data_IF_911971663163
#
_entry.id   IF_911971663163
#
_cell.length_a   1.000
_cell.length_b   1.000
_cell.length_c   1.000
_cell.angle_alpha   90.00
_cell.angle_beta   90.00
_cell.angle_gamma   90.00
#
_symmetry.space_group_name_H-M   'P 1'
#
loop_
_entity.id
_entity.type
_entity.pdbx_description
1 polymer ?
#
# COMPACT_ATOMS: atom_id res chain seq x y z
N UNK A 1 -10.60 42.97 -74.22
CA UNK A 1 -9.33 42.21 -72.97
C UNK A 1 -9.24 41.69 -72.09
N UNK A 2 -8.50 41.11 -71.51
CA UNK A 2 -7.62 39.74 -72.41
C UNK A 2 -7.50 39.28 -71.72
N UNK A 3 -7.05 37.80 -71.42
CA UNK A 3 -7.25 36.72 -72.14
C UNK A 3 -7.65 35.33 -72.06
N UNK A 4 -8.95 34.39 -72.22
CA UNK A 4 -8.37 33.17 -72.32
C UNK A 4 -8.00 31.70 -73.71
N UNK A 5 -7.35 31.44 -73.28
CA UNK A 5 -7.35 30.17 -73.02
C UNK A 5 -6.58 28.96 -72.50
N UNK A 6 -6.59 27.77 -72.47
CA UNK A 6 -7.49 26.54 -72.71
C UNK A 6 -7.36 25.65 -72.16
N UNK A 7 -8.68 24.62 -71.96
CA UNK A 7 -8.95 23.25 -72.08
C UNK A 7 -7.44 22.11 -71.93
N UNK A 8 -7.33 20.91 -71.24
CA UNK A 8 -7.45 19.64 -71.75
C UNK A 8 -7.79 18.60 -70.57
N UNK A 9 -8.98 17.56 -70.90
CA UNK A 9 -9.70 16.78 -70.44
C UNK A 9 -9.26 15.14 -70.24
N UNK A 10 -8.63 14.47 -68.85
CA UNK A 10 -9.22 13.13 -69.04
C UNK A 10 -9.20 12.60 -67.92
N UNK A 11 -10.07 11.82 -67.49
CA UNK A 11 -10.34 10.20 -66.82
C UNK A 11 -9.79 10.60 -65.31
N UNK A 12 -10.59 9.78 -64.00
CA UNK A 12 -11.53 8.75 -64.23
C UNK A 12 -12.24 8.05 -63.12
N UNK A 13 -13.04 7.57 -63.23
CA UNK A 13 -13.97 7.20 -62.20
C UNK A 13 -13.21 5.95 -61.17
N UNK A 14 -13.52 6.28 -59.59
CA UNK A 14 -13.34 5.41 -58.77
C UNK A 14 -14.40 5.65 -57.80
N UNK A 15 -15.29 5.15 -57.54
CA UNK A 15 -16.14 4.71 -56.42
C UNK A 15 -15.62 3.97 -55.18
N UNK A 16 -15.39 4.81 -54.32
CA UNK A 16 -14.69 3.75 -53.15
C UNK A 16 -15.76 4.11 -51.44
N UNK A 17 -16.17 3.13 -51.43
CA UNK A 17 -17.09 2.84 -49.79
C UNK A 17 -16.01 2.86 -48.49
N UNK A 18 -15.95 4.24 -48.32
CA UNK A 18 -15.93 5.03 -47.35
C UNK A 18 -16.91 3.46 -46.15
N UNK A 19 -16.60 2.76 -45.87
CA UNK A 19 -17.27 1.88 -44.73
C UNK A 19 -16.81 2.84 -43.09
N UNK A 20 -18.28 3.63 -43.08
CA UNK A 20 -18.11 4.48 -41.24
C UNK A 20 -18.43 3.10 -40.58
N UNK A 21 -17.41 2.82 -39.82
CA UNK A 21 -17.09 2.11 -38.63
C UNK A 21 -17.60 3.16 -37.99
N UNK A 22 -18.67 3.49 -37.24
CA UNK A 22 -19.04 4.36 -35.82
C UNK A 22 -18.70 3.68 -35.08
N UNK A 23 -17.70 4.00 -34.43
CA UNK A 23 -17.36 3.67 -32.63
C UNK A 23 -18.36 4.79 -32.06
N UNK A 24 -19.48 3.81 -31.72
CA UNK A 24 -20.79 4.49 -30.79
C UNK A 24 -19.64 4.09 -29.39
N UNK A 25 -19.30 5.27 -29.13
CA UNK A 25 -18.92 5.08 -27.80
C UNK A 25 -20.58 5.68 -26.83
N UNK A 26 -20.73 4.44 -26.52
CA UNK A 26 -22.18 3.81 -25.57
C UNK A 26 -21.94 4.73 -24.52
N UNK A 27 -22.34 6.15 -23.86
CA UNK A 27 -22.62 7.02 -23.05
C UNK A 27 -23.04 5.86 -21.86
N UNK A 28 -21.95 5.84 -20.69
CA UNK A 28 -22.43 5.04 -19.76
C UNK A 28 -23.73 5.32 -19.41
N UNK A 29 -25.05 4.36 -19.43
CA UNK A 29 -26.52 4.62 -19.00
C UNK A 29 -26.22 5.31 -17.86
N UNK A 30 -27.65 6.94 -17.93
CA UNK A 30 -27.46 7.40 -16.73
C UNK A 30 -28.14 6.32 -15.39
N UNK A 31 -27.02 6.58 -14.27
CA UNK A 31 -27.63 5.55 -13.38
C UNK A 31 -28.97 5.67 -12.82
N UNK A 32 -29.42 5.24 -12.78
CA UNK A 32 -30.94 5.61 -11.79
C UNK A 32 -30.70 5.32 -10.71
N UNK A 33 -31.17 6.40 -9.68
CA UNK A 33 -31.14 6.94 -8.26
C UNK A 33 -31.40 5.49 -7.50
N UNK A 34 -31.71 4.39 -8.20
CA UNK A 34 -32.31 2.68 -7.34
C UNK A 34 -30.64 2.28 -7.04
N UNK A 35 -29.74 2.87 -7.43
CA UNK A 35 -28.61 1.86 -7.00
C UNK A 35 -28.19 2.54 -5.57
N UNK A 36 -29.30 2.60 -4.07
CA UNK A 36 -28.99 2.76 -3.05
C UNK A 36 -29.27 1.80 -2.31
N UNK A 37 -28.00 1.19 -1.62
CA UNK A 37 -28.06 0.24 -0.68
C UNK A 37 -29.18 0.74 0.48
N UNK A 38 -30.24 -0.43 0.48
CA UNK A 38 -31.00 -0.10 1.50
C UNK A 38 -30.34 0.17 2.79
N UNK A 39 -31.18 1.33 3.71
CA UNK A 39 -30.74 2.07 4.84
C UNK A 39 -30.30 0.40 5.92
N UNK A 40 -31.68 -0.29 5.75
CA UNK A 40 -31.15 -1.70 6.65
C UNK A 40 -29.76 -2.47 6.82
N UNK A 41 -29.18 -2.42 5.32
CA UNK A 41 -27.56 -2.61 4.97
C UNK A 41 -26.71 -1.84 5.16
N UNK A 42 -27.14 -0.64 5.19
CA UNK A 42 -25.75 0.22 6.19
C UNK A 42 -25.71 0.11 7.16
N UNK A 43 -26.13 -0.69 8.28
CA UNK A 43 -26.62 -0.86 9.55
C UNK A 43 -25.99 -1.93 9.94
N UNK A 44 -25.40 -2.65 9.46
CA UNK A 44 -24.73 -4.15 9.83
C UNK A 44 -23.57 -4.04 10.75
N UNK A 45 -23.81 -3.49 12.27
CA UNK A 45 -22.85 -3.03 13.08
C UNK A 45 -22.41 -4.12 13.95
N UNK A 46 -21.35 -4.46 14.42
CA UNK A 46 -20.97 -4.88 15.31
C UNK A 46 -21.62 -4.67 16.48
N UNK A 47 -21.97 -5.60 17.24
CA UNK A 47 -23.05 -5.61 18.93
C UNK A 47 -21.57 -5.51 19.62
N UNK A 48 -22.14 -4.15 20.24
CA UNK A 48 -21.63 -3.68 21.57
C UNK A 48 -21.29 -4.17 22.51
N UNK A 49 -22.52 -5.29 22.80
CA UNK A 49 -22.13 -5.78 24.27
C UNK A 49 -21.60 -7.16 24.08
N UNK A 50 -20.78 -7.46 22.88
CA UNK A 50 -19.80 -8.35 22.88
C UNK A 50 -18.50 -7.49 22.18
N UNK A 51 -17.86 -6.56 22.13
CA UNK A 51 -16.95 -5.60 22.23
C UNK A 51 -16.17 -5.57 23.85
N UNK A 52 -15.00 -5.53 23.07
CA UNK A 52 -14.03 -5.94 25.09
C UNK A 52 -14.83 -4.34 26.09
N UNK A 53 -14.94 -4.15 27.14
CA UNK A 53 -15.30 -2.92 27.68
C UNK A 53 -14.51 -2.40 28.42
N UNK A 54 -14.37 -1.25 28.07
CA UNK A 54 -14.00 0.03 28.80
C UNK A 54 -15.08 1.10 28.35
N UNK A 55 -16.05 1.58 28.85
CA UNK A 55 -16.97 1.90 28.34
C UNK A 55 -16.45 3.41 29.26
N UNK A 56 -16.70 4.18 28.36
CA UNK A 56 -16.49 5.52 29.04
C UNK A 56 -17.97 6.12 29.70
N UNK A 57 -18.29 5.95 31.12
CA UNK A 57 -19.70 6.72 31.44
C UNK A 57 -20.19 7.74 31.17
N UNK A 58 -19.49 8.90 31.08
CA UNK A 58 -19.85 10.07 30.45
C UNK A 58 -20.11 10.26 29.11
N UNK A 59 -21.45 10.85 28.88
CA UNK A 59 -22.09 11.28 27.35
C UNK A 59 -20.92 12.83 26.63
N UNK A 60 -20.16 13.26 27.43
CA UNK A 60 -19.33 14.39 27.16
C UNK A 60 -17.93 13.89 26.74
N UNK A 61 -17.47 14.21 25.71
CA UNK A 61 -15.93 14.23 25.32
C UNK A 61 -15.07 14.46 26.55
N UNK A 62 -14.35 13.17 27.04
CA UNK A 62 -13.26 13.58 28.18
C UNK A 62 -11.97 13.57 26.76
N UNK A 63 -11.45 15.05 26.97
CA UNK A 63 -10.19 15.47 25.99
C UNK A 63 -8.76 14.97 26.68
N UNK A 64 -8.20 13.93 26.59
CA UNK A 64 -6.99 13.02 27.50
C UNK A 64 -7.24 13.39 29.12
N UNK A 65 -8.57 12.25 29.36
CA UNK A 65 -8.42 12.09 30.75
C UNK A 65 -8.41 13.71 31.57
N UNK A 66 -8.56 14.91 30.96
CA UNK A 66 -8.56 15.94 31.87
C UNK A 66 -6.90 16.10 32.48
N UNK A 67 -6.01 16.04 30.88
CA UNK A 67 -5.09 16.19 31.36
C UNK A 67 -4.30 18.09 31.42
N UNK A 68 -3.92 18.57 32.49
CA UNK A 68 -3.90 20.21 32.58
C UNK A 68 -2.79 20.49 31.55
N UNK A 69 -1.85 19.78 31.63
CA UNK A 69 -0.31 20.32 30.49
C UNK A 69 -0.69 19.14 29.58
N UNK A 70 -1.62 18.84 28.27
CA UNK A 70 -0.80 18.16 27.34
C UNK A 70 0.48 18.36 26.12
N UNK A 71 1.04 16.77 26.15
CA UNK A 71 1.62 17.02 25.38
C UNK A 71 1.35 16.13 24.14
N UNK A 72 2.38 15.99 23.12
CA UNK A 72 2.65 14.58 22.11
C UNK A 72 3.54 13.83 21.85
N UNK A 73 4.43 14.27 23.04
CA UNK A 73 5.57 13.23 23.06
C UNK A 73 4.92 11.91 23.53
N UNK A 74 5.61 10.89 22.95
CA UNK A 74 5.53 9.54 23.40
C UNK A 74 5.44 9.02 24.90
N UNK A 75 4.86 8.30 25.42
CA UNK A 75 4.68 7.93 26.82
C UNK A 75 5.10 6.53 27.22
N UNK A 76 5.03 5.92 26.58
CA UNK A 76 5.76 4.57 26.58
C UNK A 76 7.06 4.28 25.54
N UNK A 77 7.71 2.65 26.08
CA UNK A 77 8.48 2.28 25.11
C UNK A 77 7.53 1.53 24.16
N UNK A 78 6.34 1.42 23.92
CA UNK A 78 5.55 0.69 22.66
C UNK A 78 5.22 2.16 21.96
N UNK A 79 4.77 3.45 22.58
CA UNK A 79 4.76 4.27 21.78
C UNK A 79 5.93 4.86 20.85
N UNK A 80 7.30 4.98 21.87
CA UNK A 80 8.94 4.96 21.31
C UNK A 80 9.01 4.46 20.14
N UNK A 81 8.89 2.83 20.10
CA UNK A 81 9.28 1.99 19.31
C UNK A 81 7.86 2.17 18.01
N UNK A 82 7.14 2.43 18.16
CA UNK A 82 6.17 2.49 16.86
C UNK A 82 6.36 3.83 16.20
N UNK A 83 6.38 4.54 16.84
CA UNK A 83 6.63 6.26 16.36
C UNK A 83 8.38 6.41 15.60
N UNK A 84 9.27 5.71 16.56
CA UNK A 84 10.62 5.36 15.66
C UNK A 84 10.10 4.00 14.64
N UNK A 85 9.83 3.60 14.47
CA UNK A 85 9.37 3.08 12.81
C UNK A 85 8.44 3.73 11.78
N UNK A 86 7.79 4.88 12.32
CA UNK A 86 7.23 5.54 11.37
C UNK A 86 7.91 6.55 10.85
N UNK A 87 8.70 7.17 11.54
CA UNK A 87 10.36 7.70 11.57
C UNK A 87 10.92 7.55 10.81
N UNK A 88 11.15 6.24 10.30
CA UNK A 88 12.56 5.49 9.83
C UNK A 88 11.04 5.51 8.01
N UNK A 89 10.01 5.33 8.29
CA UNK A 89 9.13 5.45 6.84
C UNK A 89 9.85 6.57 6.17
N UNK A 90 9.11 8.20 7.27
CA UNK A 90 8.98 9.25 6.23
C UNK A 90 10.39 10.02 6.11
N UNK A 91 11.82 8.94 6.67
CA UNK A 91 13.12 9.59 6.43
C UNK A 91 13.30 8.68 4.38
N UNK A 92 12.78 7.32 4.35
CA UNK A 92 12.87 6.83 3.55
C UNK A 92 12.22 7.37 1.95
N UNK A 93 10.78 7.65 2.10
CA UNK A 93 10.16 8.75 1.92
C UNK A 93 10.93 9.99 1.20
N UNK A 94 10.94 10.90 2.08
CA UNK A 94 11.63 12.00 1.86
C UNK A 94 12.94 12.18 1.27
N UNK A 95 13.65 10.95 1.26
CA UNK A 95 14.99 10.49 0.31
C UNK A 95 14.54 9.81 -0.74
N UNK A 96 13.68 8.73 -0.93
CA UNK A 96 13.22 8.13 -2.29
C UNK A 96 12.59 9.37 -3.48
N UNK A 97 11.70 10.34 -2.91
CA UNK A 97 11.55 11.41 -3.77
C UNK A 97 12.25 12.42 -3.96
N UNK A 98 12.88 12.79 -3.31
CA UNK A 98 14.19 13.55 -3.99
C UNK A 98 14.83 13.12 -4.74
N UNK A 99 15.31 11.66 -4.28
CA UNK A 99 16.05 10.99 -5.21
C UNK A 99 15.94 10.57 -6.74
N UNK A 100 14.73 10.08 -6.78
CA UNK A 100 13.91 10.27 -8.07
C UNK A 100 13.91 11.33 -8.99
N UNK A 101 13.60 13.15 -8.41
CA UNK A 101 13.18 13.76 -9.15
C UNK A 101 15.17 14.42 -9.63
N UNK A 102 15.62 13.51 -9.05
CA UNK A 102 17.27 14.18 -9.54
C UNK A 102 18.13 13.27 -9.73
N UNK A 103 17.38 11.40 -9.84
CA UNK A 103 18.31 10.55 -10.99
C UNK A 103 17.74 10.67 -12.54
N UNK A 104 16.45 11.54 -12.85
CA UNK A 104 15.65 11.43 -13.99
C UNK A 104 15.48 12.48 -14.53
N UNK A 105 15.33 12.60 -16.05
CA UNK A 105 15.67 13.92 -16.38
C UNK A 105 13.67 14.19 -16.75
N UNK A 106 13.54 15.49 -16.98
CA UNK A 106 12.05 15.75 -17.60
C UNK A 106 11.94 15.29 -18.60
N UNK A 107 12.59 14.83 -19.43
CA UNK A 107 12.34 14.11 -20.68
C UNK A 107 12.10 12.26 -20.73
N UNK A 108 12.74 12.04 -19.04
CA UNK A 108 12.37 10.96 -18.97
C UNK A 108 10.89 10.30 -18.36
N UNK A 109 10.34 11.47 -17.82
CA UNK A 109 9.15 12.02 -16.64
C UNK A 109 7.87 11.87 -17.86
N UNK A 110 8.56 12.84 -19.17
CA UNK A 110 7.43 12.90 -19.84
C UNK A 110 7.33 12.23 -20.98
N UNK A 111 8.44 11.01 -21.44
CA UNK A 111 8.41 9.53 -21.81
C UNK A 111 7.76 8.63 -20.61
N UNK A 112 7.53 8.91 -19.78
CA UNK A 112 6.21 8.19 -18.91
C UNK A 112 4.86 8.70 -19.05
N UNK A 113 4.63 9.75 -19.60
CA UNK A 113 3.17 10.46 -19.87
C UNK A 113 3.37 11.37 -18.27
N UNK A 114 4.01 11.52 -17.19
CA UNK A 114 3.95 12.36 -16.45
C UNK A 114 4.60 14.18 -16.47
N UNK A 115 3.64 14.67 -16.33
CA UNK A 115 4.42 16.28 -17.10
C UNK A 115 4.99 16.85 -16.12
N UNK A 116 5.11 18.56 -15.96
CA UNK A 116 5.82 19.71 -14.71
C UNK A 116 4.31 19.32 -13.72
N UNK A 117 3.79 19.57 -13.61
CA UNK A 117 2.85 19.53 -12.85
C UNK A 117 2.78 18.55 -11.63
N UNK A 118 2.73 16.99 -12.68
CA UNK A 118 3.10 15.56 -11.52
C UNK A 118 4.79 15.71 -11.25
N UNK A 119 5.25 16.19 -11.71
CA UNK A 119 6.57 16.61 -11.14
C UNK A 119 6.41 17.31 -10.23
N UNK A 120 5.93 18.36 -10.25
CA UNK A 120 5.73 19.19 -9.05
C UNK A 120 4.64 18.55 -8.09
N UNK A 121 3.93 18.26 -8.17
CA UNK A 121 3.17 17.32 -7.10
C UNK A 121 4.17 16.01 -6.18
N UNK A 122 5.17 14.97 -7.01
CA UNK A 122 6.01 14.91 -6.35
C UNK A 122 6.67 15.43 -5.02
N UNK A 123 7.48 16.57 -5.86
CA UNK A 123 8.26 17.48 -5.57
C UNK A 123 7.41 17.74 -3.75
N UNK A 124 6.12 18.64 -3.73
CA UNK A 124 5.19 18.93 -3.12
C UNK A 124 5.09 17.56 -1.88
N UNK A 125 4.84 16.13 -2.35
CA UNK A 125 5.18 15.16 -1.15
C UNK A 125 6.04 14.70 -0.52
N UNK A 126 7.27 15.20 -1.31
CA UNK A 126 8.38 15.73 -0.66
C UNK A 126 9.05 16.55 0.65
N UNK A 127 7.69 17.57 0.21
CA UNK A 127 7.81 18.93 1.54
C UNK A 127 7.15 18.77 2.44
N UNK A 128 6.14 17.36 2.40
CA UNK A 128 5.08 16.57 3.36
C UNK A 128 5.94 15.87 4.36
N UNK A 129 7.00 15.09 4.05
CA UNK A 129 7.83 14.19 4.74
C UNK A 129 8.77 14.92 5.43
N UNK A 130 8.87 16.41 5.56
CA UNK A 130 10.06 17.16 6.32
C UNK A 130 8.86 17.17 7.28
N UNK A 131 7.79 17.88 6.99
CA UNK A 131 6.62 18.46 7.81
C UNK A 131 6.66 16.95 9.25
N UNK A 132 5.91 15.85 8.62
CA UNK A 132 5.74 14.40 9.05
C UNK A 132 6.87 14.06 9.88
N UNK A 133 8.25 14.04 9.30
CA UNK A 133 9.78 13.61 10.36
C UNK A 133 10.30 14.70 11.02
N UNK A 134 9.85 16.47 11.12
CA UNK A 134 9.78 17.29 12.52
C UNK A 134 8.76 16.46 13.33
N UNK A 135 7.34 16.36 12.89
CA UNK A 135 6.05 15.89 14.00
C UNK A 135 6.82 14.44 14.75
N UNK A 136 7.49 13.88 13.96
CA UNK A 136 7.48 12.21 14.70
C UNK A 136 9.28 12.42 15.32
N UNK A 137 10.33 13.22 14.85
CA UNK A 137 11.15 13.17 15.72
C UNK A 137 10.92 14.02 17.06
N UNK A 138 10.05 15.08 16.65
CA UNK A 138 9.55 16.24 18.22
C UNK A 138 8.86 14.73 19.25
N UNK A 139 8.18 14.10 18.60
CA UNK A 139 7.52 13.13 19.46
C UNK A 139 8.59 12.40 20.61
N UNK A 140 9.47 12.05 19.68
CA UNK A 140 10.83 11.13 20.10
C UNK A 140 11.84 11.81 21.05
N UNK A 141 11.91 12.89 20.82
CA UNK A 141 12.78 14.03 21.56
C UNK A 141 14.52 13.66 20.85
N UNK A 142 15.47 14.02 21.83
CA UNK A 142 16.85 13.63 21.54
C UNK A 142 17.64 12.39 21.30
N UNK A 143 16.24 11.49 21.41
CA UNK A 143 16.72 9.51 21.09
C UNK A 143 15.67 9.11 19.54
N UNK A 144 15.45 10.45 19.32
CA UNK A 144 14.53 10.29 17.47
C UNK A 144 15.90 9.22 16.96
N UNK A 145 15.42 8.73 16.13
CA UNK A 145 16.95 8.59 15.18
C UNK A 145 17.02 9.28 14.10
N UNK A 146 17.95 9.21 13.46
CA UNK A 146 18.43 10.07 12.01
C UNK A 146 18.24 9.34 10.79
N UNK A 147 18.03 10.03 9.62
CA UNK A 147 17.85 9.56 8.65
C UNK A 147 19.10 9.02 7.99
N UNK A 148 18.84 7.72 7.88
CA UNK A 148 20.37 6.74 7.18
C UNK A 148 20.46 6.72 5.62
N UNK A 149 20.89 6.25 5.26
CA UNK A 149 21.18 5.73 3.31
C UNK A 149 20.53 4.53 2.85
N UNK A 150 20.15 4.94 2.05
CA UNK A 150 19.20 4.24 1.08
C UNK A 150 19.91 3.51 -0.20
N UNK A 151 19.19 2.54 -0.63
CA UNK A 151 19.19 1.78 -2.18
C UNK A 151 17.79 1.85 -2.83
N UNK A 152 17.87 2.06 -3.78
CA UNK A 152 16.60 1.64 -4.73
C UNK A 152 17.15 1.25 -6.09
N UNK A 153 16.44 0.20 -6.63
CA UNK A 153 16.80 -0.86 -7.65
C UNK A 153 16.10 -0.50 -9.07
N UNK A 154 15.18 0.45 -9.03
CA UNK A 154 14.96 0.83 -10.19
C UNK A 154 15.36 1.74 -11.37
N UNK A 155 15.33 1.48 -13.01
CA UNK A 155 15.93 1.77 -13.91
C UNK A 155 15.16 2.95 -14.65
N UNK A 156 13.76 2.73 -14.67
CA UNK A 156 13.18 4.01 -15.48
C UNK A 156 12.05 4.71 -14.28
N UNK A 157 11.48 5.67 -14.72
CA UNK A 157 10.26 6.66 -13.86
C UNK A 157 9.40 5.27 -13.65
N UNK A 158 8.79 4.25 -14.39
CA UNK A 158 7.52 3.73 -13.82
C UNK A 158 7.98 2.94 -13.09
N UNK A 159 9.08 2.18 -13.00
CA UNK A 159 9.70 1.01 -11.57
C UNK A 159 9.91 1.92 -10.71
N UNK A 160 9.93 3.47 -10.68
CA UNK A 160 9.64 3.68 -9.52
C UNK A 160 8.90 4.61 -8.87
N UNK A 161 7.64 4.71 -9.77
CA UNK A 161 6.26 5.16 -9.13
C UNK A 161 5.59 3.33 -8.69
N UNK A 162 5.94 2.23 -9.60
CA UNK A 162 5.48 1.31 -8.84
C UNK A 162 6.29 0.85 -6.97
N UNK A 163 7.23 1.52 -7.61
CA UNK A 163 8.28 0.90 -5.79
C UNK A 163 7.48 2.08 -5.15
N UNK A 164 6.94 3.34 -5.59
CA UNK A 164 6.70 4.03 -4.28
C UNK A 164 5.03 3.92 -4.32
N UNK A 165 4.65 3.70 -5.24
CA UNK A 165 3.04 3.17 -5.31
C UNK A 165 3.06 1.40 -3.71
N UNK A 166 3.85 0.53 -4.09
CA UNK A 166 4.21 -0.21 -2.71
C UNK A 166 5.11 0.28 -1.42
N UNK A 167 5.92 1.43 -1.57
CA UNK A 167 6.63 1.83 -0.36
C UNK A 167 5.69 2.65 0.71
N UNK A 168 4.69 3.35 -0.01
CA UNK A 168 4.31 3.92 0.75
C UNK A 168 2.87 2.92 1.23
N UNK A 169 2.40 2.03 0.41
CA UNK A 169 1.57 1.20 1.37
C UNK A 169 1.81 0.43 2.20
N UNK A 170 3.96 -0.25 2.30
CA UNK A 170 3.37 -0.55 3.77
C UNK A 170 4.21 0.71 4.66
N UNK A 171 4.06 1.70 4.33
CA UNK A 171 4.14 2.73 5.03
C UNK A 171 2.91 3.09 5.91
N UNK A 172 2.09 3.09 5.29
CA UNK A 172 0.38 3.90 5.27
C UNK A 172 0.10 2.16 6.10
N UNK A 173 -0.18 1.66 6.02
CA UNK A 173 -0.51 0.11 6.75
C UNK A 173 0.33 -0.44 8.11
N UNK A 174 1.44 0.06 8.20
CA UNK A 174 2.18 -0.22 9.21
C UNK A 174 1.37 1.13 10.36
N UNK A 175 1.57 1.95 9.89
CA UNK A 175 0.87 3.00 11.03
C UNK A 175 -0.55 2.55 11.50
N UNK A 176 -1.45 2.55 10.33
CA UNK A 176 -3.13 2.04 10.65
C UNK A 176 -3.23 0.45 11.52
N UNK A 177 -2.01 -0.14 11.11
CA UNK A 177 -2.35 -1.57 12.51
C UNK A 177 -1.73 -1.03 13.27
N UNK A 178 -1.24 -0.02 14.41
CA UNK A 178 -0.72 0.38 15.55
C UNK A 178 -1.20 1.37 15.80
N UNK A 179 -2.03 2.35 15.16
CA UNK A 179 -2.18 4.01 15.43
C UNK A 179 -3.19 4.02 16.97
N UNK A 180 -4.08 2.52 16.64
CA UNK A 180 -5.03 2.91 18.18
C UNK A 180 -4.87 1.87 18.94
N UNK A 181 -3.54 1.84 19.08
CA UNK A 181 -2.84 0.63 20.48
C UNK A 181 -1.59 1.74 21.09
N UNK A 182 -1.61 3.06 20.71
CA UNK A 182 -0.74 4.08 20.84
C UNK A 182 -1.32 4.73 22.21
N UNK A 183 -0.46 4.60 23.70
CA UNK A 183 -0.93 5.20 24.94
C UNK A 183 -1.09 6.82 24.52
N UNK A 184 -0.25 7.59 24.32
CA UNK A 184 -0.44 9.04 23.61
C UNK A 184 -1.56 9.31 23.07
N UNK A 185 -3.01 9.33 22.84
CA UNK A 185 -3.84 10.06 22.22
C UNK A 185 -3.21 11.54 21.71
N UNK A 186 -2.84 12.25 21.93
CA UNK A 186 -2.21 13.09 21.35
C UNK A 186 -1.13 12.84 20.11
N UNK A 187 -0.19 11.89 20.45
CA UNK A 187 1.01 11.60 19.46
C UNK A 187 0.05 10.77 18.05
N UNK A 188 -0.72 9.75 18.92
CA UNK A 188 -2.13 9.17 17.85
C UNK A 188 -2.45 10.10 16.85
N UNK A 189 -3.20 11.11 17.19
CA UNK A 189 -4.48 11.98 17.04
C UNK A 189 -3.32 12.85 15.39
N UNK A 190 -2.02 12.94 15.86
CA UNK A 190 -1.21 14.10 14.77
C UNK A 190 -0.65 12.88 13.85
N UNK A 191 -0.47 11.64 14.12
CA UNK A 191 -0.05 10.68 13.27
C UNK A 191 -1.06 10.45 12.67
N UNK A 192 -2.59 10.30 13.00
CA UNK A 192 -3.22 10.26 11.97
C UNK A 192 -3.56 11.29 11.20
N UNK A 193 -3.54 12.39 11.11
CA UNK A 193 -2.86 13.72 10.49
C UNK A 193 -2.33 13.22 9.08
N UNK A 194 -0.79 12.92 9.47
CA UNK A 194 -0.03 12.70 8.64
C UNK A 194 -0.42 11.12 7.50
N UNK A 195 -0.81 10.18 8.44
CA UNK A 195 -1.32 8.86 7.59
C UNK A 195 -2.13 9.31 6.96
N UNK A 196 -3.23 9.79 6.90
CA UNK A 196 -4.26 10.26 6.26
C UNK A 196 -3.96 11.22 4.95
N UNK A 197 -2.14 11.89 4.70
CA UNK A 197 -1.76 12.59 3.89
C UNK A 197 -0.94 11.41 3.02
N UNK A 198 -0.41 10.31 3.84
CA UNK A 198 0.47 9.14 2.99
C UNK A 198 -0.41 8.47 2.46
N UNK A 199 -1.86 8.36 2.98
CA UNK A 199 -2.90 6.87 2.02
C UNK A 199 -2.99 8.15 0.51
N UNK A 200 -3.21 9.37 0.48
CA UNK A 200 -3.21 10.03 -0.60
C UNK A 200 -2.00 10.33 -1.79
N UNK A 201 -1.11 9.95 -1.00
CA UNK A 201 0.16 10.03 -2.15
C UNK A 201 0.20 8.45 -2.49
N UNK A 202 -0.01 7.39 -1.40
CA UNK A 202 -0.25 6.07 -2.59
C UNK A 202 -1.10 6.15 -3.38
N UNK A 203 -2.32 6.93 -3.30
CA UNK A 203 -3.55 6.45 -4.28
C UNK A 203 -2.68 7.34 -5.60
N UNK A 204 -2.30 8.91 -5.26
CA UNK A 204 -1.24 9.44 -6.36
C UNK A 204 -0.33 8.54 -7.36
N UNK A 205 0.48 7.95 -6.47
CA UNK A 205 1.25 7.09 -6.92
C UNK A 205 0.48 5.67 -7.72
N UNK A 206 -0.81 5.10 -7.28
CA UNK A 206 -1.47 4.27 -8.36
C UNK A 206 -2.38 5.27 -9.68
N UNK A 207 -2.75 6.60 -8.93
CA UNK A 207 -2.72 7.30 -10.42
C UNK A 207 -1.46 7.31 -11.72
N UNK A 208 -0.20 8.27 -11.34
CA UNK A 208 1.10 8.21 -11.75
C UNK A 208 0.89 6.48 -12.38
N UNK A 209 1.02 5.51 -11.98
CA UNK A 209 1.08 4.14 -12.58
C UNK A 209 0.03 3.90 -13.34
N UNK A 210 -1.27 4.34 -13.55
CA UNK A 210 -2.47 3.90 -14.50
C UNK A 210 -3.40 3.09 -13.95
N UNK A 211 -3.34 2.56 -12.32
CA UNK A 211 -4.36 2.10 -11.58
C UNK A 211 -5.45 2.69 -11.44
N UNK A 212 -6.47 2.06 -11.05
CA UNK A 212 -7.43 2.50 -10.74
C UNK A 212 -7.20 2.99 -8.89
N UNK A 213 -7.43 4.29 -8.38
CA UNK A 213 -6.28 5.00 -7.53
C UNK A 213 -7.61 4.90 -6.12
N UNK A 214 -8.79 4.44 -6.02
CA UNK A 214 -9.12 3.76 -4.64
C UNK A 214 -10.44 2.31 -4.98
N UNK A 215 -9.93 1.56 -5.34
CA UNK A 215 -10.24 -0.07 -5.16
C UNK A 215 -10.98 -0.51 -3.89
N UNK A 216 -10.63 -0.10 -2.68
CA UNK A 216 -11.02 -1.35 -1.80
C UNK A 216 -11.68 0.10 -0.62
N UNK A 217 -12.37 -0.25 0.56
CA UNK A 217 -13.42 0.71 0.95
C UNK A 217 -12.96 1.17 2.23
N UNK A 218 -11.43 0.26 3.25
CA UNK A 218 -10.92 0.52 4.64
C UNK A 218 -9.39 0.55 4.19
N UNK A 219 -8.76 0.67 4.49
CA UNK A 219 -7.43 0.99 4.52
C UNK A 219 -6.40 -0.25 5.27
N UNK A 220 -6.06 -0.76 4.54
CA UNK A 220 -5.02 -2.19 5.40
C UNK A 220 -4.43 -1.37 6.48
N UNK A 221 -4.57 -1.90 7.63
CA UNK A 221 -3.58 -2.28 8.67
C UNK A 221 -2.71 -3.75 8.82
N UNK A 222 -0.96 -3.43 9.10
CA UNK A 222 -0.40 -4.68 9.41
C UNK A 222 0.51 -4.47 10.80
N UNK A 223 0.66 -5.57 11.71
CA UNK A 223 1.90 -5.17 12.81
C UNK A 223 3.29 -4.23 12.06
N UNK A 224 3.89 -3.83 13.15
CA UNK A 224 4.83 -2.75 13.01
C UNK A 224 6.17 -3.53 12.74
N UNK A 225 6.03 -5.20 13.18
CA UNK A 225 7.28 -5.98 12.56
C UNK A 225 6.81 -6.34 11.23
N UNK A 226 5.51 -6.42 10.65
CA UNK A 226 5.49 -6.65 9.37
C UNK A 226 6.14 -5.49 8.30
N UNK A 227 5.71 -4.22 8.60
CA UNK A 227 6.68 -3.07 7.82
C UNK A 227 7.50 -2.75 8.11
N UNK A 228 8.14 -3.60 9.18
CA UNK A 228 10.11 -3.24 9.25
C UNK A 228 10.37 -4.27 8.51
N UNK A 229 10.28 -5.56 8.25
CA UNK A 229 10.33 -6.79 7.56
C UNK A 229 10.06 -6.02 5.91
N UNK A 230 9.22 -4.95 5.54
CA UNK A 230 9.63 -4.93 4.57
C UNK A 230 10.28 -3.32 3.75
N UNK A 231 10.55 -2.49 5.21
CA UNK A 231 11.17 -1.18 4.80
C UNK A 231 12.66 -1.57 5.38
N UNK A 232 13.15 -2.89 6.48
CA UNK A 232 14.24 -2.40 6.44
C UNK A 232 15.64 -3.27 5.15
N UNK A 233 14.80 -3.85 4.14
CA UNK A 233 15.70 -4.09 3.03
C UNK A 233 16.69 -2.75 2.54
N UNK A 234 15.80 -1.63 2.34
CA UNK A 234 16.16 -1.04 1.59
C UNK A 234 17.07 0.13 2.45
N UNK A 235 17.46 0.14 4.14
CA UNK A 235 18.55 0.65 4.19
C UNK A 235 19.86 0.07 4.26
N UNK A 236 21.15 1.00 3.62
CA UNK A 236 21.92 0.22 3.86
C UNK A 236 23.19 0.93 5.09
N UNK A 237 23.23 1.74 5.60
CA UNK A 237 23.56 2.30 6.88
C UNK A 237 22.55 3.61 7.60
N UNK A 238 22.36 3.16 8.87
CA UNK A 238 22.67 4.36 9.72
C UNK A 238 23.05 5.10 10.27
N UNK A 239 23.29 5.93 10.60
CA UNK A 239 24.46 6.62 11.67
C UNK A 239 24.68 6.00 13.25
N UNK A 240 25.60 6.02 14.02
CA UNK A 240 26.06 4.94 15.02
C UNK A 240 25.33 4.98 16.24
N UNK A 241 24.81 6.80 16.59
CA UNK A 241 23.85 6.99 17.39
C UNK A 241 22.30 6.03 17.26
N UNK A 242 21.92 5.84 16.42
CA UNK A 242 20.92 5.13 15.91
C UNK A 242 20.74 3.74 16.65
N UNK A 243 19.51 3.80 17.23
CA UNK A 243 19.24 1.88 18.08
C UNK A 243 18.33 1.52 17.48
N UNK A 244 18.35 -0.30 17.21
CA UNK A 244 17.67 -0.55 16.77
C UNK A 244 16.46 -0.82 17.21
N UNK A 245 15.33 -1.11 16.14
CA UNK A 245 14.15 -1.32 16.31
C UNK A 245 13.57 -2.74 17.24
N UNK A 246 12.58 -2.17 17.85
CA UNK A 246 12.42 -3.82 19.17
C UNK A 246 11.71 -4.93 17.59
N UNK A 247 10.96 -4.71 16.47
CA UNK A 247 10.54 -5.21 15.96
C UNK A 247 10.97 -6.01 15.46
N UNK A 248 10.83 -7.58 15.24
CA UNK A 248 11.06 -8.48 14.65
C UNK A 248 11.34 -8.31 12.95
N UNK A 249 11.90 -9.18 12.80
CA UNK A 249 11.68 -9.50 10.55
C UNK A 249 12.03 -11.12 10.91
N UNK A 250 11.01 -11.31 10.12
CA UNK A 250 10.36 -12.34 9.47
C UNK A 250 11.23 -13.12 8.06
N UNK A 251 11.28 -14.36 7.66
CA UNK A 251 11.85 -15.00 6.89
C UNK A 251 10.80 -14.05 5.05
N UNK A 252 11.51 -13.52 4.28
CA UNK A 252 11.42 -13.28 3.34
C UNK A 252 10.12 -14.18 2.41
N UNK A 253 9.37 -13.69 2.00
CA UNK A 253 8.14 -14.83 0.90
C UNK A 253 7.94 -13.68 -0.23
N UNK A 254 8.48 -14.99 -1.35
CA UNK A 254 8.35 -14.26 -2.97
C UNK A 254 6.90 -14.73 -3.59
N UNK A 255 6.36 -13.75 -4.34
CA UNK A 255 5.00 -14.36 -4.64
C UNK A 255 5.54 -14.58 -6.56
N UNK A 256 6.13 -15.88 -6.77
CA UNK A 256 6.99 -15.90 -7.92
C UNK A 256 5.71 -15.68 -9.24
N UNK A 257 4.53 -15.55 -9.05
CA UNK A 257 3.98 -15.10 -10.29
C UNK A 257 2.76 -14.08 -10.49
N UNK A 258 3.21 -13.33 -9.84
CA UNK A 258 2.80 -10.95 -9.40
C UNK A 258 1.89 -11.01 -11.04
N UNK A 259 1.35 -10.33 -10.68
CA UNK A 259 1.14 -9.78 -12.40
C UNK A 259 2.17 -8.19 -12.29
N UNK A 260 2.54 -7.65 -13.94
CA UNK A 260 2.83 -6.75 -13.88
C UNK A 260 1.92 -5.53 -13.82
N UNK A 261 2.07 -5.00 -12.60
CA UNK A 261 1.63 -3.61 -12.72
C UNK A 261 1.67 -2.87 -13.39
N UNK A 262 3.14 -2.09 -13.40
CA UNK A 262 3.68 -1.18 -14.75
C UNK A 262 2.56 -1.67 -16.14
N UNK A 263 3.03 -2.65 -16.50
CA UNK A 263 2.10 -3.18 -17.69
C UNK A 263 0.44 -2.97 -17.89
N UNK A 264 -0.17 -3.37 -17.03
CA UNK A 264 -1.66 -3.04 -17.02
C UNK A 264 -1.67 -1.93 -16.62
N UNK A 265 -1.16 -1.06 -16.02
CA UNK A 265 -1.12 0.55 -16.16
C UNK A 265 -1.18 1.45 -17.41
N UNK A 266 -0.03 0.59 -18.19
CA UNK A 266 0.55 1.12 -19.61
C UNK A 266 -0.92 1.07 -20.65
N UNK A 267 -1.22 -0.75 -20.23
CA UNK A 267 -2.57 -1.17 -21.05
C UNK A 267 -3.81 -0.08 -20.86
N UNK A 268 -4.05 0.11 -19.79
CA UNK A 268 -5.14 1.21 -19.17
C UNK A 268 -4.96 2.76 -19.81
N UNK A 269 -3.61 3.42 -20.48
CA UNK A 269 -3.50 4.37 -21.02
C UNK A 269 -2.29 5.16 -20.42
N UNK A 270 -1.70 4.51 -19.13
CA UNK A 270 -0.90 5.11 -18.27
C UNK A 270 -1.14 5.83 -17.53
N UNK A 271 -0.23 7.11 -16.92
CA UNK A 271 -1.20 7.98 -16.26
C UNK A 271 -2.49 9.13 -16.22
N UNK A 272 -3.42 8.46 -14.83
CA UNK A 272 -4.38 9.14 -15.19
C UNK A 272 -5.32 9.51 -14.39
N UNK A 273 -6.04 10.41 -14.12
CA UNK A 273 -6.88 11.00 -12.85
C UNK A 273 -7.89 9.62 -11.98
N UNK A 274 -8.55 8.86 -13.43
CA UNK A 274 -9.20 7.46 -12.83
C UNK A 274 -9.21 6.95 -14.38
N UNK A 275 -9.12 5.41 -14.11
CA UNK A 275 -9.34 4.56 -15.08
C UNK A 275 -10.11 3.21 -14.76
N UNK A 276 -10.48 2.38 -15.15
CA UNK A 276 -11.35 1.18 -15.06
C UNK A 276 -10.36 -0.14 -14.75
N UNK A 277 -9.01 -0.07 -14.52
CA UNK A 277 -8.51 -1.32 -13.72
C UNK A 277 -8.54 -1.85 -12.66
N UNK A 278 -9.20 -1.98 -11.97
CA UNK A 278 -10.23 -2.42 -10.74
C UNK A 278 -9.60 -3.36 -9.90
N UNK A 279 -8.91 -4.19 -10.95
CA UNK A 279 -8.34 -5.68 -10.41
C UNK A 279 -6.83 -6.03 -11.47
N UNK A 280 -5.95 -6.45 -10.88
CA UNK A 280 -4.63 -6.90 -11.36
C UNK A 280 -4.77 -8.83 -11.16
N UNK A 281 -5.57 -9.03 -10.34
CA UNK A 281 -5.57 -10.59 -9.57
C UNK A 281 -7.33 -10.97 -9.49
N UNK A 282 -7.55 -12.27 -9.77
CA UNK A 282 -8.94 -12.94 -9.79
C UNK A 282 -9.18 -13.82 -8.71
N UNK A 283 -10.19 -14.15 -7.98
CA UNK A 283 -11.07 -14.94 -7.33
C UNK A 283 -10.42 -16.58 -7.90
N UNK A 284 -10.29 -17.45 -7.78
CA UNK A 284 -9.65 -18.61 -7.77
C UNK A 284 -8.22 -19.08 -8.32
N UNK A 285 -7.18 -17.81 -8.62
CA UNK A 285 -6.05 -18.03 -9.51
C UNK A 285 -5.33 -18.50 -8.53
N UNK A 286 -4.17 -18.99 -9.05
CA UNK A 286 -3.46 -19.89 -8.51
C UNK A 286 -2.10 -18.93 -8.50
N UNK A 287 -1.79 -18.82 -6.90
CA UNK A 287 -0.49 -18.11 -6.60
C UNK A 287 0.37 -19.05 -6.07
N UNK A 288 1.79 -18.89 -6.71
CA UNK A 288 2.99 -19.83 -6.05
C UNK A 288 3.89 -18.84 -5.37
N UNK A 289 4.51 -19.51 -4.20
CA UNK A 289 5.16 -19.22 -3.33
C UNK A 289 6.41 -20.15 -2.85
N UNK A 290 7.36 -18.60 -2.86
CA UNK A 290 8.92 -19.20 -2.50
C UNK A 290 8.83 -18.61 -1.33
N UNK A 291 9.73 -19.15 -0.20
CA UNK A 291 10.26 -18.62 1.47
C UNK A 291 11.75 -18.72 1.28
N UNK A 292 12.40 -17.96 2.20
CA UNK A 292 13.75 -17.89 2.62
C UNK A 292 13.94 -18.54 4.08
N UNK A 293 14.81 -19.56 4.43
CA UNK A 293 14.69 -19.81 6.10
C UNK A 293 15.19 -18.78 7.04
N UNK A 294 14.58 -18.79 7.83
CA UNK A 294 15.20 -17.84 9.21
C UNK A 294 16.51 -18.26 9.26
N UNK A 295 17.08 -16.81 9.92
CA UNK A 295 18.44 -16.91 10.11
C UNK A 295 19.33 -16.03 8.98
N UNK A 296 19.01 -15.53 8.34
CA UNK A 296 19.30 -14.62 7.29
C UNK A 296 19.54 -13.44 7.57
N UNK A 297 20.67 -12.52 8.03
CA UNK A 297 20.71 -10.92 8.34
C UNK A 297 20.25 -10.37 7.57
N UNK A 298 19.47 -9.48 7.94
CA UNK A 298 19.07 -7.56 7.32
C UNK A 298 18.92 -6.78 7.95
N UNK A 299 18.57 -5.20 6.87
CA UNK A 299 18.94 -4.30 7.51
C UNK A 299 19.82 -3.35 8.19
N UNK A 300 19.60 -2.05 9.00
CA UNK A 300 20.73 -1.79 8.63
C UNK A 300 21.81 -2.06 10.52
N UNK A 301 20.75 -2.08 11.25
CA UNK A 301 20.91 -3.02 12.72
C UNK A 301 21.50 -4.52 12.34
N UNK A 302 21.53 -5.35 11.59
CA UNK A 302 22.32 -7.03 11.08
C UNK A 302 21.24 -7.63 12.08
N UNK A 303 20.01 -7.49 11.71
CA UNK A 303 18.96 -8.50 12.73
C UNK A 303 18.98 -9.65 11.82
N UNK A 304 18.31 -10.58 12.35
CA UNK A 304 17.99 -11.56 11.67
C UNK A 304 16.51 -12.38 11.90
N UNK A 305 16.42 -12.68 10.27
CA UNK A 305 15.14 -13.88 10.33
C UNK A 305 14.50 -14.31 11.00
N UNK A 306 13.07 -14.30 11.62
CA UNK A 306 12.77 -15.75 12.40
C UNK A 306 11.29 -16.08 12.25
N UNK A 307 11.30 -16.98 12.45
CA UNK A 307 9.83 -17.46 12.97
C UNK A 307 9.48 -18.00 14.01
N UNK A 308 8.76 -18.17 14.50
CA UNK A 308 7.71 -18.47 16.49
C UNK A 308 7.18 -20.24 15.91
N UNK A 309 7.12 -20.45 15.04
CA UNK A 309 6.62 -21.71 14.24
C UNK A 309 7.47 -23.13 13.89
N UNK A 310 6.72 -23.98 13.83
CA UNK A 310 7.47 -25.31 13.49
C UNK A 310 8.46 -24.80 12.01
N UNK A 311 7.86 -23.89 11.09
CA UNK A 311 8.51 -23.26 9.93
C UNK A 311 8.03 -24.28 8.90
N UNK A 312 7.30 -24.86 9.10
CA UNK A 312 5.69 -25.25 8.29
C UNK A 312 5.04 -24.73 7.94
N UNK A 313 4.43 -24.41 6.71
CA UNK A 313 3.41 -23.47 6.57
C UNK A 313 2.37 -24.00 6.16
N UNK A 314 1.11 -24.04 6.36
CA UNK A 314 -0.70 -24.57 5.94
C UNK A 314 -1.59 -23.58 5.24
N UNK A 315 -1.17 -21.90 5.83
CA UNK A 315 -2.32 -21.13 4.88
C UNK A 315 -1.40 -20.15 4.57
N UNK A 316 -2.49 -19.56 3.58
CA UNK A 316 -1.41 -18.15 2.85
C UNK A 316 -2.65 -17.34 3.60
N UNK A 317 -1.82 -16.34 4.73
CA UNK A 317 -3.20 -15.08 5.09
C UNK A 317 -2.89 -14.09 4.16
N UNK A 318 -4.25 -13.44 3.75
CA UNK A 318 -4.51 -12.35 2.62
C UNK A 318 -4.98 -11.40 3.88
N UNK A 319 -4.15 -10.56 4.41
CA UNK A 319 -4.46 -9.07 5.36
C UNK A 319 -5.27 -8.03 3.90
N UNK A 320 -5.91 -7.61 4.50
CA UNK A 320 -6.86 -7.07 3.30
C UNK A 320 -7.64 -6.32 4.33
N UNK A 321 -7.73 -4.38 3.94
CA UNK A 321 -8.90 -3.89 4.43
C UNK A 321 -8.33 -4.02 6.40
N UNK A 322 -10.04 -4.16 6.43
CA UNK A 322 -9.88 -4.94 8.45
C UNK A 322 -10.32 -6.11 8.89
N UNK A 323 -10.09 -7.10 7.76
CA UNK A 323 -9.71 -8.87 7.85
C UNK A 323 -8.52 -9.02 7.36
N UNK A 324 -8.41 -10.89 7.67
CA UNK A 324 -7.85 -11.35 7.36
C UNK A 324 -8.51 -12.84 6.87
N UNK A 325 -7.95 -13.34 5.56
CA UNK A 325 -8.55 -14.67 5.40
C UNK A 325 -7.50 -15.39 4.49
N UNK A 326 -7.67 -16.51 4.94
CA UNK A 326 -6.90 -17.91 4.52
C UNK A 326 -7.55 -18.55 3.37
N UNK A 327 -6.39 -19.31 2.69
CA UNK A 327 -5.92 -20.24 1.93
C UNK A 327 -5.50 -20.87 2.11
N UNK A 328 -6.08 -22.08 2.36
CA UNK A 328 -5.15 -23.46 2.68
C UNK A 328 -3.99 -23.65 1.32
N UNK A 329 -2.87 -23.88 1.93
CA UNK A 329 -1.86 -24.55 1.09
C UNK A 329 -1.57 -25.60 0.34
N UNK A 330 -1.51 -26.00 -0.92
CA UNK A 330 -1.00 -27.36 -1.29
C UNK A 330 0.34 -27.41 -2.19
N UNK A 331 0.41 -28.35 -3.14
CA UNK A 331 1.88 -28.63 -3.34
C UNK A 331 3.04 -28.09 -2.34
N UNK A 332 3.05 -28.01 -1.34
CA UNK A 332 4.18 -28.11 -0.23
C UNK A 332 5.20 -28.70 -0.02
N UNK A 333 6.10 -27.89 -0.41
CA UNK A 333 7.68 -28.79 -0.21
C UNK A 333 8.89 -28.09 0.27
N UNK A 334 8.67 -28.57 1.60
CA UNK A 334 9.59 -27.70 2.76
C UNK A 334 11.41 -28.04 2.71
N UNK A 335 11.60 -28.84 1.76
CA UNK A 335 12.99 -28.64 1.27
C UNK A 335 13.45 -27.77 -0.05
N UNK A 336 12.33 -27.53 -0.79
CA UNK A 336 12.63 -26.39 -1.86
C UNK A 336 12.03 -25.26 -1.53
N UNK A 337 11.01 -25.20 -0.10
CA UNK A 337 10.69 -23.79 0.39
C UNK A 337 9.59 -23.66 -0.93
N UNK A 338 8.58 -24.00 -1.53
CA UNK A 338 7.74 -24.11 -2.58
C UNK A 338 6.54 -24.33 -2.25
N UNK A 339 5.64 -23.92 -2.18
CA UNK A 339 4.25 -23.90 -1.96
C UNK A 339 3.24 -23.07 -2.70
N UNK A 340 1.65 -23.72 -2.87
CA UNK A 340 1.02 -22.84 -3.47
C UNK A 340 -0.66 -22.58 -2.87
N UNK A 341 -1.49 -21.66 -2.90
CA UNK A 341 -2.89 -20.97 -2.71
C UNK A 341 -3.60 -20.64 -3.88
N UNK A 342 -5.02 -20.79 -3.88
CA UNK A 342 -6.06 -19.80 -4.43
C UNK A 342 -6.20 -19.21 -3.95
N UNK A 343 -6.17 -17.88 -4.74
CA UNK A 343 -7.15 -16.48 -4.36
C UNK A 343 -8.52 -16.49 -3.42
N UNK A 344 -8.73 -16.20 -2.27
CA UNK A 344 -9.54 -16.37 -1.64
C UNK A 344 -10.66 -15.64 -2.66
N UNK A 345 -11.53 -15.57 -2.63
CA UNK A 345 -12.90 -14.73 -2.98
C UNK A 345 -13.65 -13.92 -2.28
N UNK A 346 -14.81 -13.64 -2.58
CA UNK A 346 -15.52 -12.69 -1.67
C UNK A 346 -15.83 -11.40 -1.58
N UNK A 347 -16.48 -10.71 -0.66
CA UNK A 347 -16.93 -9.15 -0.45
C UNK A 347 -16.64 -8.63 1.15
N UNK A 348 -16.75 -7.38 1.18
CA UNK A 348 -16.14 -7.08 2.54
C UNK A 348 -17.52 -7.20 3.13
N UNK A 349 -18.40 -6.84 2.16
CA UNK A 349 -19.84 -6.90 3.05
C UNK A 349 -20.61 -7.55 2.08
N UNK A 350 -21.83 -8.06 1.93
CA UNK A 350 -22.99 -8.74 0.98
C UNK A 350 -23.32 -7.56 -0.20
N UNK A 351 -23.15 -6.62 -0.31
CA UNK A 351 -22.82 -5.48 -1.46
C UNK A 351 -21.47 -4.50 -1.61
N UNK A 352 -20.57 -5.32 -0.73
CA UNK A 352 -19.43 -4.52 -0.71
C UNK A 352 -18.22 -4.47 -1.78
N UNK A 353 -17.14 -3.93 -1.57
CA UNK A 353 -15.77 -4.60 -2.60
C UNK A 353 -15.60 -5.96 -2.95
N UNK A 354 -14.58 -6.71 -3.59
CA UNK A 354 -14.13 -7.47 -3.60
C UNK A 354 -13.34 -7.87 -2.15
N UNK A 355 -13.17 -8.42 -1.62
CA UNK A 355 -12.38 -8.73 -0.39
C UNK A 355 -10.96 -8.78 -0.74
N UNK A 356 -10.24 -9.32 -1.80
CA UNK A 356 -9.23 -8.72 -2.35
C UNK A 356 -8.92 -7.86 -3.32
N UNK A 357 -8.94 -6.81 -3.46
CA UNK A 357 -8.41 -5.83 -4.03
C UNK A 357 -7.11 -4.64 -3.72
N UNK A 358 -6.77 -3.94 -4.89
CA UNK A 358 -5.78 -3.19 -4.12
C UNK A 358 -4.58 -3.36 -3.88
N UNK A 359 -3.60 -2.54 -3.25
CA UNK A 359 -2.07 -3.54 -2.74
C UNK A 359 -2.35 -4.21 -1.48
N UNK A 360 -2.32 -5.25 -1.40
CA UNK A 360 -2.78 -5.86 0.33
C UNK A 360 -1.41 -6.72 0.21
N UNK A 361 -1.15 -7.65 2.09
CA UNK A 361 -0.15 -7.97 2.19
C UNK A 361 -0.48 -9.78 2.20
N UNK A 362 0.64 -11.02 1.96
CA UNK A 362 0.20 -12.03 2.05
C UNK A 362 1.15 -13.02 2.86
N UNK A 363 1.07 -12.75 4.22
CA UNK A 363 1.92 -14.37 4.74
C UNK A 363 1.53 -15.28 4.95
N UNK A 364 2.79 -16.75 4.66
CA UNK A 364 2.53 -18.21 5.07
C UNK A 364 2.68 -18.09 6.61
N UNK A 365 1.46 -19.12 7.03
CA UNK A 365 1.24 -18.92 8.37
C UNK A 365 0.49 -20.58 8.70
N UNK A 366 1.31 -21.00 9.91
CA UNK A 366 0.92 -22.01 10.45
C UNK A 366 -0.43 -22.50 11.03
N UNK A 367 -0.85 -21.70 11.12
CA UNK A 367 -2.62 -21.72 11.97
C UNK A 367 -3.02 -20.69 10.35
N UNK A 368 -4.67 -20.74 10.92
CA UNK A 368 -5.93 -20.07 10.19
C UNK A 368 -6.83 -19.23 11.40
N UNK A 369 -5.50 -18.84 12.17
CA UNK A 369 -6.14 -18.36 13.53
C UNK A 369 -7.31 -16.61 13.09
N UNK A 370 -8.47 -16.70 13.90
CA UNK A 370 -9.53 -15.35 13.18
C UNK A 370 -9.09 -13.96 14.17
N UNK A 371 -8.73 -12.97 13.51
CA UNK A 371 -8.12 -11.94 13.43
C UNK A 371 -8.64 -10.48 13.28
N UNK A 372 -8.90 -9.84 14.09
CA UNK A 372 -9.47 -8.43 13.77
C UNK A 372 -8.57 -7.35 14.06
N UNK A 373 -8.95 -6.04 14.08
CA UNK A 373 -7.69 -4.79 14.02
C UNK A 373 -7.32 -4.61 16.00
N UNK A 374 -8.14 -5.15 16.32
CA UNK A 374 -7.93 -5.38 17.87
C UNK A 374 -6.98 -6.27 18.54
N UNK A 375 -6.36 -7.45 17.51
CA UNK A 375 -5.76 -8.06 17.71
C UNK A 375 -4.40 -9.10 16.47
N UNK A 376 -4.92 -8.01 15.72
CA UNK A 376 -3.96 -8.63 14.18
C UNK A 376 -2.33 -8.84 14.34
N UNK A 377 -1.87 -7.86 15.49
CA UNK A 377 -0.29 -8.39 15.80
C UNK A 377 -0.18 -9.59 16.57
N UNK A 378 -0.95 -10.60 16.73
CA UNK A 378 -1.08 -11.73 17.31
C UNK A 378 -0.47 -12.53 15.93
N UNK A 379 -0.92 -12.45 14.90
CA UNK A 379 -0.41 -12.97 13.76
C UNK A 379 1.03 -13.35 13.80
N UNK A 380 1.79 -12.64 14.17
CA UNK A 380 3.40 -12.55 14.52
C UNK A 380 3.88 -13.58 14.88
N UNK A 381 3.36 -14.76 15.70
CA UNK A 381 3.24 -15.67 16.73
C UNK A 381 3.29 -16.89 15.62
N UNK A 382 2.48 -16.65 14.83
CA UNK A 382 2.30 -17.74 13.16
C UNK A 382 2.84 -17.54 11.97
N UNK A 383 3.42 -16.30 11.95
CA UNK A 383 4.15 -15.93 10.64
C UNK A 383 5.18 -17.48 10.28
N UNK A 384 5.30 -17.96 9.28
CA UNK A 384 6.52 -18.43 8.70
C UNK A 384 7.34 -18.06 7.53
N UNK A 385 6.83 -16.89 7.04
CA UNK A 385 7.36 -16.38 6.30
C UNK A 385 6.51 -15.55 5.58
N UNK A 386 6.89 -14.05 4.87
CA UNK A 386 6.54 -13.00 4.76
C UNK A 386 6.52 -11.76 5.95
N UNK A 387 5.16 -10.52 5.58
CA UNK A 387 4.46 -10.40 4.28
C UNK A 387 5.20 -10.35 3.10
N UNK A 388 4.97 -10.52 2.21
CA UNK A 388 4.93 -9.86 0.58
C UNK A 388 3.79 -9.14 0.26
N UNK A 389 4.30 -8.28 -0.53
CA UNK A 389 3.26 -7.09 -1.29
C UNK A 389 2.56 -7.71 -1.97
N UNK A 390 1.44 -7.74 -2.17
CA UNK A 390 0.33 -8.68 -3.36
C UNK A 390 -0.94 -7.30 -4.02
N UNK A 391 -0.76 -7.07 -5.08
CA UNK A 391 -0.81 -6.20 -5.88
C UNK A 391 -2.36 -6.71 -6.22
N UNK A 392 -3.17 -7.16 -5.53
CA UNK A 392 -4.79 -7.56 -6.39
C UNK A 392 -4.88 -6.87 -7.03
N UNK A 393 -5.20 -5.24 -6.89
CA UNK A 393 -5.36 -4.15 -7.86
C UNK A 393 -5.42 -3.15 -7.76
#
# INVERSE_FOLDING_TARGET
MVVSPRFSTLLQFAVGCASLVGLASAAPSQLKRNNIVPPAQLGAGADPRKAGMNISESYQPQSSFQVKNPTYSVFSNFDFQSIALALHQEYIELDLFNYALTKFSDADYDAAGLDADDRHLIRHMAQQEIGHAIALSSMLGPQAPKQCTYRYEFQTVPEFIDFSQRLTKWGESGVYGFLTLLDNRASAQILLQSITTEARQQYTFRQFEGLFPMPEWFETGIPQAWAWTLLSPWIVSCPEENRPLAWDIYPGLNWTNQPDAIAAGKAAGGPSISNNVTALTQEGQENTFEWEQPGKTQGPYYQKTKTYTSGVPKFAAYVSQFNVTYAPLYDVDTNARTAKARQPGGTVYPQGPTLMNSTIFVALTDSDTYYTPANLSLINYHVVAGPAIYQAG
#
